data_IF_221534274621
#
_entry.id   IF_221534274621
#
_cell.length_a   1.000
_cell.length_b   1.000
_cell.length_c   1.000
_cell.angle_alpha   90.00
_cell.angle_beta   90.00
_cell.angle_gamma   90.00
#
_symmetry.space_group_name_H-M   'P 1'
#
loop_
_entity.id
_entity.type
_entity.pdbx_description
1 polymer ?
#
# COMPACT_ATOMS: atom_id res chain seq x y z
N UNK A 1 8.10 -3.84 -51.43
CA UNK A 1 6.51 -3.54 -50.59
C UNK A 1 5.86 -4.55 -50.29
N UNK A 2 5.21 -3.88 -49.12
CA UNK A 2 4.28 -4.73 -48.30
C UNK A 2 4.40 -6.09 -47.51
N UNK A 3 3.70 -6.00 -46.12
CA UNK A 3 3.30 -6.45 -45.27
C UNK A 3 4.18 -6.74 -43.54
N UNK A 4 3.79 -6.05 -42.44
CA UNK A 4 2.64 -6.29 -41.73
C UNK A 4 2.99 -5.53 -40.52
N UNK A 5 1.80 -4.41 -40.74
CA UNK A 5 0.79 -4.11 -39.37
C UNK A 5 1.12 -4.41 -38.02
N UNK A 6 0.68 -3.34 -37.43
CA UNK A 6 0.26 -3.58 -36.23
C UNK A 6 1.56 -3.66 -34.75
N UNK A 7 1.63 -2.63 -34.29
CA UNK A 7 1.63 -2.39 -32.81
C UNK A 7 0.39 -2.06 -31.88
N UNK A 8 -0.24 -2.99 -31.17
CA UNK A 8 -1.16 -2.73 -30.73
C UNK A 8 -1.00 -1.84 -29.94
N UNK A 9 -1.53 -0.40 -29.47
CA UNK A 9 -1.89 0.64 -28.32
C UNK A 9 -2.29 -0.08 -27.01
N UNK A 10 -1.12 -0.58 -25.91
CA UNK A 10 -1.13 -1.02 -24.76
C UNK A 10 -0.89 0.40 -23.83
N UNK A 11 -2.11 1.56 -24.58
CA UNK A 11 -1.79 3.01 -23.45
C UNK A 11 -3.77 2.96 -23.14
N UNK A 12 -4.17 1.91 -22.46
CA UNK A 12 -5.70 1.78 -21.65
C UNK A 12 -5.29 0.89 -21.42
N UNK A 13 -5.64 1.09 -19.67
CA UNK A 13 -6.05 0.50 -18.50
C UNK A 13 -5.29 0.73 -17.36
N UNK A 14 -5.14 1.79 -17.21
CA UNK A 14 -4.52 2.60 -15.69
C UNK A 14 -5.22 3.24 -14.81
N UNK A 15 -6.67 3.31 -15.49
CA UNK A 15 -7.52 4.18 -14.92
C UNK A 15 -8.80 3.03 -14.41
N UNK A 16 -9.14 3.32 -12.99
CA UNK A 16 -10.37 3.03 -12.18
C UNK A 16 -9.47 1.70 -11.25
N UNK A 17 -9.15 2.34 -9.64
CA UNK A 17 -9.45 1.28 -8.73
C UNK A 17 -8.97 2.48 -7.89
N UNK A 18 -10.24 3.22 -7.31
CA UNK A 18 -10.55 4.00 -6.03
C UNK A 18 -10.98 2.44 -5.37
N UNK A 19 -10.03 2.18 -4.30
CA UNK A 19 -10.74 1.40 -3.48
C UNK A 19 -10.61 2.42 -1.66
N UNK A 20 -10.98 2.92 -1.14
CA UNK A 20 -10.74 3.66 -0.03
C UNK A 20 -10.73 2.86 0.79
N UNK A 21 -9.82 1.92 0.84
CA UNK A 21 -9.19 1.79 2.14
C UNK A 21 -8.75 3.07 2.71
N UNK A 22 -8.81 2.31 4.72
CA UNK A 22 -8.01 3.15 5.01
C UNK A 22 -6.65 3.65 5.15
N UNK A 23 -6.11 4.50 3.94
CA UNK A 23 -4.76 4.50 3.46
C UNK A 23 -3.77 5.35 4.45
N UNK A 24 -3.29 4.54 5.09
CA UNK A 24 -2.30 4.87 5.67
C UNK A 24 -0.77 5.65 5.15
N UNK A 25 -1.25 5.68 3.81
CA UNK A 25 -0.48 6.43 2.73
C UNK A 25 -1.05 7.44 1.79
N UNK A 26 -0.34 8.37 1.73
CA UNK A 26 -0.56 9.56 0.50
C UNK A 26 -1.03 9.13 -0.80
N UNK A 27 -2.10 8.66 -1.13
CA UNK A 27 -2.28 8.02 -2.35
C UNK A 27 -2.38 9.15 -4.03
N UNK A 28 -1.41 10.41 -3.17
CA UNK A 28 -1.80 11.23 -4.08
C UNK A 28 -0.31 10.92 -5.50
N UNK A 29 -0.73 11.50 -6.81
CA UNK A 29 0.03 11.68 -7.71
C UNK A 29 1.11 12.18 -7.02
N UNK A 30 2.20 11.85 -7.88
CA UNK A 30 3.58 12.77 -7.90
C UNK A 30 4.46 12.87 -9.10
N UNK A 31 5.62 14.17 -9.00
CA UNK A 31 6.12 14.18 -10.15
C UNK A 31 7.16 14.53 -9.82
N UNK A 32 8.47 13.82 -10.28
CA UNK A 32 10.05 14.11 -10.48
C UNK A 32 10.75 13.84 -10.96
N UNK A 33 11.51 14.70 -10.94
CA UNK A 33 13.19 15.44 -11.47
C UNK A 33 13.87 14.65 -11.34
N UNK A 34 15.35 14.08 -11.68
CA UNK A 34 16.67 13.96 -11.56
C UNK A 34 17.39 14.33 -12.51
N UNK A 35 18.84 13.99 -11.78
CA UNK A 35 20.08 14.17 -12.58
C UNK A 35 20.33 12.72 -12.14
N UNK A 36 21.28 12.35 -13.50
CA UNK A 36 22.12 11.01 -13.04
C UNK A 36 23.17 10.92 -14.27
N UNK A 37 24.52 10.19 -12.88
CA UNK A 37 25.71 9.52 -13.64
C UNK A 37 25.30 8.29 -14.29
N UNK A 38 25.63 8.44 -15.94
CA UNK A 38 25.65 6.83 -16.32
C UNK A 38 27.05 6.34 -16.32
N UNK A 39 27.02 4.52 -16.06
CA UNK A 39 28.05 3.99 -16.74
C UNK A 39 27.65 3.68 -18.28
N UNK A 40 28.03 3.75 -19.31
CA UNK A 40 27.65 3.82 -20.56
C UNK A 40 28.14 2.48 -21.07
N UNK A 41 27.39 1.61 -21.44
CA UNK A 41 28.13 0.36 -22.33
C UNK A 41 29.69 0.82 -23.63
N UNK A 42 30.48 0.05 -22.99
CA UNK A 42 31.80 0.87 -23.55
C UNK A 42 31.85 0.07 -25.27
N UNK A 43 30.69 -0.71 -25.44
CA UNK A 43 31.10 -0.96 -26.88
C UNK A 43 30.06 -0.33 -27.91
N UNK A 44 29.42 1.00 -27.38
CA UNK A 44 29.05 1.63 -28.28
C UNK A 44 30.02 2.87 -28.49
N UNK A 45 31.56 3.00 -27.83
CA UNK A 45 32.59 3.90 -28.42
C UNK A 45 32.56 4.75 -27.40
N UNK A 46 31.74 5.28 -26.69
CA UNK A 46 31.17 6.81 -26.33
C UNK A 46 32.31 7.23 -24.72
N UNK A 47 32.88 5.93 -24.19
CA UNK A 47 33.55 5.78 -22.74
C UNK A 47 32.70 5.52 -21.81
N UNK A 48 33.05 5.15 -20.93
CA UNK A 48 31.81 4.43 -20.27
C UNK A 48 31.22 5.39 -19.38
N UNK A 49 31.17 6.84 -19.44
CA UNK A 49 30.91 8.19 -18.52
C UNK A 49 30.07 8.60 -19.15
N UNK A 50 28.78 8.80 -18.46
CA UNK A 50 27.65 9.35 -19.08
C UNK A 50 26.68 10.19 -17.72
N UNK A 51 26.47 10.95 -18.78
CA UNK A 51 25.42 11.87 -17.74
C UNK A 51 24.42 11.93 -18.38
N UNK A 52 22.94 12.62 -17.47
CA UNK A 52 21.69 12.87 -18.26
C UNK A 52 20.53 13.34 -16.92
N UNK A 53 19.57 13.53 -17.36
CA UNK A 53 18.12 13.87 -16.75
C UNK A 53 17.41 13.60 -16.94
N UNK A 54 16.17 13.44 -16.30
CA UNK A 54 14.81 12.62 -16.02
C UNK A 54 13.42 12.76 -15.31
N UNK A 55 12.88 12.89 -15.99
CA UNK A 55 11.26 13.32 -15.57
C UNK A 55 10.76 11.79 -15.00
N UNK A 56 9.63 11.73 -14.00
CA UNK A 56 9.18 10.59 -13.62
C UNK A 56 7.63 10.73 -13.34
N UNK A 57 6.59 10.70 -13.19
CA UNK A 57 5.33 10.97 -12.82
C UNK A 57 4.44 9.84 -12.18
N UNK A 58 4.10 9.61 -10.85
CA UNK A 58 4.13 8.49 -10.27
C UNK A 58 2.87 8.39 -9.53
N UNK A 59 2.47 7.28 -9.24
CA UNK A 59 1.11 6.96 -8.22
C UNK A 59 1.08 5.98 -7.50
N UNK A 60 1.27 6.24 -6.38
CA UNK A 60 0.94 5.08 -5.43
C UNK A 60 -0.26 4.35 -5.40
N UNK A 61 -0.22 3.02 -5.56
CA UNK A 61 -1.16 2.01 -5.78
C UNK A 61 -1.65 1.11 -4.37
N UNK A 62 -0.28 0.73 -3.37
CA UNK A 62 -0.28 0.53 -2.46
C UNK A 62 -0.01 1.03 -0.91
N UNK A 63 -0.01 0.77 -0.30
CA UNK A 63 1.18 0.50 0.98
C UNK A 63 2.57 0.10 0.73
N UNK A 64 2.86 -0.40 -0.13
CA UNK A 64 4.27 -1.08 -0.60
C UNK A 64 4.30 -1.14 -2.08
N UNK A 65 3.46 -0.64 -3.02
CA UNK A 65 3.37 -0.56 -4.44
C UNK A 65 3.36 0.98 -4.78
N UNK A 66 4.10 1.49 -5.95
CA UNK A 66 3.92 2.37 -6.74
C UNK A 66 4.61 2.17 -8.25
N UNK A 67 3.37 2.73 -8.81
CA UNK A 67 3.77 2.66 -10.24
C UNK A 67 4.09 4.13 -10.91
N UNK A 68 4.78 4.31 -11.54
CA UNK A 68 5.69 5.18 -12.76
C UNK A 68 5.58 5.21 -14.40
N UNK A 69 5.51 6.38 -14.59
CA UNK A 69 6.01 6.42 -16.14
C UNK A 69 7.26 7.25 -15.56
N UNK A 70 7.91 6.95 -16.75
CA UNK A 70 9.39 7.59 -16.60
C UNK A 70 10.00 7.96 -18.06
N UNK A 71 10.71 8.98 -18.24
CA UNK A 71 11.54 9.24 -19.36
C UNK A 71 13.10 9.81 -18.75
N UNK A 72 14.07 9.48 -19.87
CA UNK A 72 15.12 9.65 -19.67
C UNK A 72 15.81 9.91 -20.51
N UNK A 73 16.80 10.74 -20.58
CA UNK A 73 17.67 11.16 -21.53
C UNK A 73 19.44 11.06 -21.29
N UNK A 74 20.12 10.32 -21.24
CA UNK A 74 21.51 9.72 -20.58
C UNK A 74 22.61 10.53 -22.68
N UNK A 75 23.74 11.16 -22.44
CA UNK A 75 24.22 11.45 -22.98
C UNK A 75 26.21 11.09 -22.32
N UNK A 76 26.95 10.40 -23.54
CA UNK A 76 27.98 9.80 -22.99
C UNK A 76 29.20 10.49 -24.01
N UNK A 77 29.98 10.90 -23.97
CA UNK A 77 31.07 11.66 -25.08
C UNK A 77 32.70 11.15 -24.54
N UNK A 78 33.15 10.73 -25.84
CA UNK A 78 34.67 10.19 -25.80
C UNK A 78 35.62 10.40 -26.81
N UNK A 79 36.59 11.29 -27.03
CA UNK A 79 37.26 11.27 -28.14
C UNK A 79 36.34 11.43 -29.13
N UNK A 80 35.43 12.24 -29.17
CA UNK A 80 34.75 12.74 -30.49
C UNK A 80 33.70 11.66 -30.69
N UNK A 81 33.99 10.41 -30.39
CA UNK A 81 32.21 9.70 -30.26
C UNK A 81 31.92 10.17 -28.96
N UNK A 82 29.95 9.94 -29.37
CA UNK A 82 29.12 10.30 -28.96
C UNK A 82 28.03 9.57 -28.55
N UNK A 83 27.47 9.39 -27.48
CA UNK A 83 26.22 8.36 -27.48
C UNK A 83 25.55 9.10 -26.72
N UNK A 84 23.81 8.81 -26.85
CA UNK A 84 22.73 9.37 -26.92
C UNK A 84 21.58 8.22 -26.89
N UNK A 85 21.09 8.41 -25.30
CA UNK A 85 19.97 7.52 -25.23
C UNK A 85 18.89 7.91 -24.90
N UNK A 86 17.34 8.21 -25.84
CA UNK A 86 16.27 8.29 -25.34
C UNK A 86 15.48 7.12 -24.32
N UNK A 87 15.29 7.24 -23.18
CA UNK A 87 14.42 6.22 -23.04
C UNK A 87 12.72 6.71 -22.40
N UNK A 88 11.66 6.08 -22.66
CA UNK A 88 10.32 5.88 -21.80
C UNK A 88 10.17 4.42 -21.32
N UNK A 89 9.61 4.67 -19.98
CA UNK A 89 9.62 3.56 -19.45
C UNK A 89 7.89 3.80 -18.41
N UNK A 90 7.65 2.20 -18.26
CA UNK A 90 6.69 1.97 -16.89
C UNK A 90 7.34 1.36 -15.88
N UNK A 91 7.38 1.69 -14.40
CA UNK A 91 8.18 1.07 -13.74
C UNK A 91 7.46 0.64 -13.05
N UNK A 92 7.39 -0.24 -11.79
CA UNK A 92 6.95 -0.58 -10.55
C UNK A 92 7.71 -0.73 -9.24
N UNK A 93 7.59 0.09 -8.08
CA UNK A 93 8.43 0.35 -7.27
C UNK A 93 7.92 -0.51 -6.14
N UNK A 94 8.60 -1.34 -5.02
CA UNK A 94 8.21 -1.88 -4.06
C UNK A 94 9.23 -1.40 -2.67
N UNK A 95 8.21 -0.55 -2.36
CA UNK A 95 9.03 0.25 -0.76
C UNK A 95 8.75 -0.47 0.08
N UNK A 96 9.96 -0.81 0.86
CA UNK A 96 9.86 -1.77 2.38
C UNK A 96 8.98 -0.67 3.53
N UNK A 97 9.15 0.45 2.96
CA UNK A 97 8.66 1.08 4.54
C UNK A 97 7.84 2.59 3.64
N UNK A 98 6.60 3.12 4.54
CA UNK A 98 6.95 4.55 3.80
C UNK A 98 6.78 5.47 4.78
N UNK A 99 7.31 5.43 5.47
CA UNK A 99 8.08 6.24 6.69
C UNK A 99 8.83 7.29 5.98
N UNK A 100 9.76 8.48 7.08
CA UNK A 100 10.18 9.62 6.55
C UNK A 100 11.58 8.91 5.47
N UNK A 101 11.82 7.39 5.93
CA UNK A 101 13.10 6.67 5.10
C UNK A 101 12.38 5.71 4.36
N UNK A 102 12.47 5.81 3.25
CA UNK A 102 11.60 5.20 2.37
C UNK A 102 12.52 3.67 1.03
N UNK A 103 13.16 3.13 1.95
CA UNK A 103 14.13 2.15 1.08
C UNK A 103 13.08 1.13 -0.35
N UNK A 104 13.03 0.98 -1.27
CA UNK A 104 12.51 0.38 -2.32
C UNK A 104 13.23 -0.07 -3.55
N UNK A 105 12.97 -1.28 -3.76
CA UNK A 105 13.14 -2.06 -4.97
C UNK A 105 12.24 -1.76 -6.12
N UNK A 106 13.06 -1.94 -7.55
CA UNK A 106 12.40 -0.88 -9.06
C UNK A 106 12.96 -2.06 -9.88
N UNK A 107 11.52 -2.35 -10.58
CA UNK A 107 11.53 -2.89 -11.77
C UNK A 107 10.83 -2.45 -12.91
N UNK A 108 11.35 -2.22 -14.07
CA UNK A 108 10.80 -1.67 -14.98
C UNK A 108 10.56 -2.21 -16.29
N UNK A 109 10.10 -1.83 -17.41
CA UNK A 109 10.49 -2.13 -19.03
C UNK A 109 10.31 -0.29 -19.79
N UNK A 110 11.14 -0.29 -20.51
CA UNK A 110 10.70 0.71 -21.59
C UNK A 110 11.39 0.46 -22.84
N UNK A 111 10.93 1.48 -23.83
CA UNK A 111 11.80 1.74 -25.05
C UNK A 111 13.02 2.41 -24.96
N UNK A 112 14.30 2.07 -25.21
CA UNK A 112 15.33 3.13 -25.39
C UNK A 112 15.66 3.14 -27.25
N UNK A 113 15.30 4.30 -27.80
CA UNK A 113 16.22 4.79 -28.75
C UNK A 113 17.44 5.83 -28.52
N UNK A 114 18.47 4.70 -28.86
CA UNK A 114 19.70 4.89 -28.70
C UNK A 114 20.43 5.78 -29.84
N UNK A 115 21.47 6.10 -30.38
CA UNK A 115 22.19 6.75 -31.37
C UNK A 115 23.31 6.55 -30.83
N UNK A 116 24.54 6.42 -31.79
CA UNK A 116 25.79 6.41 -31.69
C UNK A 116 26.51 6.29 -33.02
N UNK A 117 27.51 7.81 -32.93
CA UNK A 117 28.48 7.88 -33.89
C UNK A 117 29.92 6.91 -33.61
N UNK A 118 29.98 6.02 -32.39
CA UNK A 118 31.26 5.65 -32.17
C UNK A 118 30.65 3.86 -31.85
N UNK A 119 31.97 3.37 -31.72
CA UNK A 119 31.47 1.58 -31.44
C UNK A 119 32.11 0.77 -32.91
N UNK A 120 31.53 -0.63 -32.98
CA UNK A 120 31.30 -1.36 -33.95
C UNK A 120 30.68 -0.44 -35.04
N UNK A 121 29.61 0.05 -35.82
CA UNK A 121 28.84 0.68 -36.43
C UNK A 121 27.85 1.77 -36.03
N UNK A 122 27.96 3.39 -36.50
CA UNK A 122 27.64 4.11 -36.25
C UNK A 122 26.02 3.86 -36.68
N UNK A 123 24.89 4.51 -36.13
CA UNK A 123 23.51 4.11 -36.26
C UNK A 123 22.89 4.72 -35.33
N UNK A 124 21.24 4.65 -35.35
CA UNK A 124 20.07 5.24 -34.57
C UNK A 124 19.32 3.79 -34.59
N UNK A 125 18.49 2.97 -33.53
CA UNK A 125 18.36 1.98 -33.05
C UNK A 125 16.83 2.64 -32.01
N UNK A 126 15.99 1.86 -32.20
CA UNK A 126 15.05 1.55 -30.77
C UNK A 126 14.55 0.08 -30.45
N UNK A 127 14.72 -0.02 -29.53
CA UNK A 127 14.90 -1.19 -28.71
C UNK A 127 13.88 -0.99 -27.65
N UNK A 128 13.32 -2.70 -27.62
CA UNK A 128 12.73 -2.88 -25.92
C UNK A 128 14.16 -3.21 -25.05
N UNK A 129 13.85 -2.64 -23.43
CA UNK A 129 14.87 -2.87 -22.62
C UNK A 129 14.15 -2.98 -21.37
N UNK A 130 14.87 -3.93 -20.57
CA UNK A 130 14.55 -4.56 -19.18
C UNK A 130 15.64 -3.38 -17.92
N UNK A 131 14.78 -3.30 -16.95
CA UNK A 131 15.43 -2.39 -16.58
C UNK A 131 15.12 -2.81 -14.87
N UNK A 132 16.57 -2.82 -13.52
CA UNK A 132 15.91 -3.71 -12.46
C UNK A 132 16.91 -3.10 -11.58
N UNK A 133 16.47 -2.13 -10.30
CA UNK A 133 17.79 -0.94 -9.22
C UNK A 133 17.18 -1.39 -7.85
N UNK A 134 17.26 -0.29 -6.89
CA UNK A 134 17.14 -0.04 -5.61
C UNK A 134 17.58 1.53 -5.44
N UNK A 135 16.64 1.98 -4.70
CA UNK A 135 16.98 3.17 -4.19
C UNK A 135 16.09 3.73 -2.54
N UNK A 136 16.51 4.70 -2.53
CA UNK A 136 15.45 5.35 -1.21
C UNK A 136 15.05 6.87 -1.17
N UNK A 137 13.54 7.26 -0.58
CA UNK A 137 13.66 8.22 -0.98
C UNK A 137 13.76 8.47 0.24
N UNK A 138 14.00 10.21 0.90
CA UNK A 138 13.64 10.64 2.17
C UNK A 138 12.89 12.05 1.86
N UNK A 139 12.01 11.62 2.52
CA UNK A 139 10.67 12.89 3.05
C UNK A 139 11.59 14.36 3.25
N UNK A 140 11.45 15.30 2.97
CA UNK A 140 11.72 16.32 3.09
C UNK A 140 10.92 17.66 4.25
N UNK A 141 9.74 17.21 3.51
CA UNK A 141 8.32 18.29 4.08
C UNK A 141 7.52 17.34 3.57
N UNK A 142 6.00 17.27 4.12
CA UNK A 142 4.97 16.72 3.36
C UNK A 142 4.32 16.50 2.70
N UNK A 143 5.39 17.45 1.33
CA UNK A 143 5.06 17.32 -0.11
C UNK A 143 6.12 16.89 -1.36
N UNK A 144 7.43 17.03 -0.69
CA UNK A 144 8.99 17.24 -1.07
C UNK A 144 9.56 15.83 -0.57
N UNK A 145 9.90 15.29 -1.56
CA UNK A 145 11.10 14.15 -0.99
C UNK A 145 12.17 14.04 -2.37
N UNK A 146 13.59 13.87 -1.17
CA UNK A 146 14.88 13.72 -2.07
C UNK A 146 14.42 11.92 -2.52
N UNK A 147 15.12 11.95 -3.75
CA UNK A 147 15.52 10.53 -3.88
C UNK A 147 16.56 9.85 -4.50
N UNK A 148 17.45 9.21 -4.39
CA UNK A 148 18.53 8.43 -4.69
C UNK A 148 18.21 6.76 -5.30
N UNK A 149 18.89 7.00 -6.68
CA UNK A 149 18.06 5.58 -7.15
C UNK A 149 19.49 5.15 -8.31
N UNK A 150 20.31 3.81 -7.48
CA UNK A 150 20.91 3.09 -8.47
C UNK A 150 19.92 2.01 -9.58
N UNK A 151 20.46 2.05 -11.10
CA UNK A 151 19.80 0.90 -11.41
C UNK A 151 20.27 0.72 -12.68
N UNK A 152 19.66 -0.79 -13.14
CA UNK A 152 20.88 -1.34 -14.39
C UNK A 152 19.69 -1.96 -15.32
N UNK A 153 20.53 -1.25 -16.59
CA UNK A 153 19.51 -0.93 -17.63
C UNK A 153 19.88 -1.98 -18.76
N UNK A 154 19.29 -3.13 -19.37
CA UNK A 154 19.60 -4.16 -20.62
C UNK A 154 18.59 -3.62 -21.29
N UNK A 155 19.18 -3.43 -22.62
CA UNK A 155 18.56 -3.07 -23.85
C UNK A 155 19.09 -4.28 -24.62
N UNK A 156 17.86 -4.84 -25.95
CA UNK A 156 18.10 -5.72 -26.44
C UNK A 156 17.78 -5.34 -27.68
N UNK A 157 18.51 -4.79 -28.49
CA UNK A 157 19.67 -4.28 -29.64
C UNK A 157 18.83 -5.45 -30.96
N UNK A 158 19.00 -4.54 -32.14
CA UNK A 158 18.68 -5.33 -33.40
C UNK A 158 20.63 -5.52 -33.70
N UNK A 159 20.98 -6.76 -34.05
CA UNK A 159 22.08 -6.80 -34.30
C UNK A 159 22.86 -6.09 -35.93
N UNK A 160 22.33 -5.88 -36.36
CA UNK A 160 22.31 -5.21 -38.18
C UNK A 160 22.65 -3.42 -37.89
N UNK A 161 21.87 -3.36 -36.38
CA UNK A 161 21.91 -1.94 -36.27
C UNK A 161 23.09 -1.38 -35.88
N UNK A 162 23.93 -1.40 -34.78
CA UNK A 162 24.83 -1.33 -34.09
C UNK A 162 26.58 -2.35 -34.08
N UNK A 163 25.98 -3.52 -34.59
CA UNK A 163 27.43 -4.99 -34.45
C UNK A 163 26.91 -5.49 -33.41
N UNK A 164 26.13 -5.08 -32.66
CA UNK A 164 25.81 -6.60 -31.26
C UNK A 164 24.51 -6.09 -30.67
N UNK A 165 24.12 -7.53 -30.42
CA UNK A 165 22.52 -7.59 -29.78
C UNK A 165 22.11 -7.26 -28.70
N UNK A 166 22.61 -6.67 -27.83
CA UNK A 166 22.62 -6.48 -26.42
C UNK A 166 23.66 -5.29 -26.03
N UNK A 167 22.65 -4.69 -24.82
CA UNK A 167 23.87 -3.41 -24.35
C UNK A 167 23.45 -2.94 -22.76
N UNK A 168 24.17 -3.13 -21.59
CA UNK A 168 24.15 -2.92 -20.81
C UNK A 168 24.44 -1.71 -19.94
N UNK A 169 23.65 -0.58 -19.54
CA UNK A 169 23.92 0.59 -18.89
C UNK A 169 23.55 0.45 -17.40
N UNK A 170 24.59 1.23 -16.24
CA UNK A 170 23.81 1.57 -14.99
C UNK A 170 24.05 3.00 -15.12
N UNK A 171 22.76 3.46 -14.23
CA UNK A 171 22.73 4.75 -13.98
C UNK A 171 22.86 5.08 -12.26
N UNK A 172 23.43 5.98 -12.00
CA UNK A 172 23.27 6.43 -10.53
C UNK A 172 22.20 7.83 -10.01
N UNK A 173 21.49 7.76 -9.86
CA UNK A 173 20.61 9.19 -10.23
C UNK A 173 20.12 9.74 -8.31
N UNK A 174 19.79 10.73 -9.02
CA UNK A 174 19.61 12.08 -7.42
C UNK A 174 18.34 12.77 -8.55
N UNK A 175 17.43 12.71 -7.40
CA UNK A 175 15.78 13.51 -7.46
C UNK A 175 15.28 13.99 -6.61
N UNK A 176 14.29 15.31 -7.11
CA UNK A 176 13.77 15.22 -6.26
C UNK A 176 11.76 15.42 -6.65
N UNK A 177 11.27 14.72 -5.88
CA UNK A 177 9.53 14.40 -6.07
C UNK A 177 8.87 15.45 -5.41
N UNK A 178 7.67 16.05 -5.61
CA UNK A 178 6.67 16.34 -5.46
C UNK A 178 5.38 15.54 -5.60
N UNK A 179 4.67 15.48 -4.40
CA UNK A 179 3.45 15.29 -4.08
C UNK A 179 2.14 16.23 -4.45
N UNK A 180 1.34 16.67 -5.20
CA UNK A 180 0.11 17.21 -5.27
C UNK A 180 -0.55 17.46 -4.39
N UNK A 181 -1.24 16.55 -3.38
CA UNK A 181 -2.15 16.83 -1.96
C UNK A 181 -0.67 15.97 -1.12
N UNK A 182 -0.96 16.80 -0.14
CA UNK A 182 -0.21 16.53 0.80
C UNK A 182 -0.73 15.31 1.79
N UNK A 183 -0.13 14.07 2.10
CA UNK A 183 -0.73 13.18 3.21
C UNK A 183 -1.67 13.35 3.92
N UNK A 184 -2.47 13.13 3.92
CA UNK A 184 -3.47 13.06 5.10
C UNK A 184 -3.18 12.77 6.07
N UNK A 185 -2.60 13.82 6.86
CA UNK A 185 -2.44 13.54 7.80
C UNK A 185 -3.01 12.64 9.13
N UNK A 186 -3.10 11.21 9.16
CA UNK A 186 -4.07 10.46 10.13
C UNK A 186 -3.17 11.12 11.36
N UNK A 187 -4.31 11.87 12.36
CA UNK A 187 -3.60 12.67 13.38
C UNK A 187 -2.78 11.65 14.24
N UNK A 188 -1.61 12.51 14.32
CA UNK A 188 -0.63 11.11 15.08
C UNK A 188 -1.36 11.38 16.55
N UNK A 189 -0.95 10.16 16.79
CA UNK A 189 -1.31 10.50 18.18
C UNK A 189 0.03 11.32 19.17
N UNK A 190 -0.53 12.15 20.11
CA UNK A 190 0.58 13.01 20.51
C UNK A 190 1.59 12.48 21.03
N UNK A 191 2.83 12.46 20.50
CA UNK A 191 3.97 12.10 20.97
C UNK A 191 4.95 13.11 22.45
N UNK A 192 4.27 12.07 23.69
CA UNK A 192 4.49 13.14 24.59
C UNK A 192 6.52 13.52 24.94
N UNK A 193 6.73 14.53 24.64
CA UNK A 193 8.18 14.91 25.09
C UNK A 193 8.24 14.43 26.21
N UNK A 194 9.63 13.60 25.48
CA UNK A 194 10.55 13.54 27.33
C UNK A 194 10.71 14.06 28.13
N UNK A 195 10.73 14.20 29.15
CA UNK A 195 10.78 15.16 30.08
C UNK A 195 12.58 15.67 30.46
N UNK A 196 12.59 16.68 30.98
CA UNK A 196 14.03 17.59 30.92
C UNK A 196 14.64 16.25 32.45
N UNK A 197 15.81 15.76 32.24
CA UNK A 197 16.75 15.19 33.79
C UNK A 197 15.98 15.90 34.52
N UNK A 198 16.11 15.23 35.80
CA UNK A 198 15.99 15.99 37.15
C UNK A 198 17.14 16.79 37.10
N UNK A 199 17.20 17.68 38.12
CA UNK A 199 18.05 19.04 38.51
C UNK A 199 18.58 18.25 40.36
N UNK A 200 19.31 17.94 40.92
CA UNK A 200 19.62 17.28 42.41
C UNK A 200 18.33 18.48 42.69
N UNK A 201 17.83 16.97 43.61
CA UNK A 201 16.62 18.13 44.58
C UNK A 201 17.33 17.97 45.93
N UNK A 202 17.35 18.83 46.55
CA UNK A 202 17.60 19.31 48.25
C UNK A 202 16.70 18.82 48.77
N UNK A 203 16.42 17.74 49.84
CA UNK A 203 15.44 16.95 50.86
C UNK A 203 14.88 18.10 51.03
N UNK A 204 13.39 18.44 50.78
CA UNK A 204 12.44 18.79 51.30
C UNK A 204 11.57 17.63 51.86
N UNK A 205 10.45 18.00 52.56
CA UNK A 205 9.52 17.09 53.52
C UNK A 205 8.43 17.01 52.50
N UNK A 206 7.76 15.60 52.25
CA UNK A 206 6.99 15.20 51.00
C UNK A 206 5.51 15.65 51.27
N UNK A 207 5.44 16.10 50.25
CA UNK A 207 3.58 16.45 49.93
C UNK A 207 3.02 15.23 50.13
N UNK A 208 1.56 15.56 50.06
CA UNK A 208 0.60 14.36 50.06
C UNK A 208 0.85 14.20 49.30
N UNK A 209 0.74 12.80 48.34
CA UNK A 209 1.12 11.77 47.38
C UNK A 209 -0.46 12.30 46.45
N UNK A 210 -0.51 12.70 44.90
CA UNK A 210 -1.42 13.07 43.96
C UNK A 210 -2.03 11.53 43.56
N UNK A 211 -2.89 11.93 43.48
CA UNK A 211 -3.91 10.68 42.69
C UNK A 211 -3.12 9.81 41.62
N UNK A 212 -3.31 8.58 41.57
CA UNK A 212 -2.73 7.75 40.75
C UNK A 212 -3.53 7.94 39.40
N UNK A 213 -3.03 8.40 38.16
CA UNK A 213 -3.52 8.41 36.87
C UNK A 213 -4.02 7.24 36.62
N UNK A 214 -5.60 7.29 36.05
CA UNK A 214 -6.37 5.70 35.88
C UNK A 214 -5.60 5.24 35.32
N UNK A 215 -5.55 3.37 34.60
CA UNK A 215 -4.73 2.91 33.81
C UNK A 215 -5.15 2.77 32.46
N UNK A 216 -4.78 2.72 31.58
CA UNK A 216 -4.88 2.76 30.00
C UNK A 216 -6.10 1.45 30.02
N UNK A 217 -7.42 2.11 28.81
CA UNK A 217 -8.70 1.30 28.73
C UNK A 217 -8.07 0.30 27.90
N UNK A 218 -8.24 -0.50 28.34
CA UNK A 218 -8.40 -2.33 27.47
C UNK A 218 -9.88 -2.33 26.72
N UNK A 219 -9.25 -2.59 25.28
CA UNK A 219 -10.37 -3.32 24.37
C UNK A 219 -10.44 -4.31 24.05
N UNK A 220 -12.04 -4.97 24.53
CA UNK A 220 -11.85 -6.19 24.04
C UNK A 220 -12.37 -6.16 22.30
N UNK A 221 -12.55 -7.60 21.92
CA UNK A 221 -13.31 -8.04 20.71
C UNK A 221 -14.18 -9.34 20.98
N UNK A 222 -15.20 -9.24 20.44
CA UNK A 222 -15.67 -10.79 20.68
C UNK A 222 -15.85 -10.83 19.42
N UNK A 223 -16.13 -12.02 19.05
CA UNK A 223 -16.15 -12.75 17.56
C UNK A 223 -17.11 -13.58 17.81
N UNK A 224 -18.19 -13.86 17.00
CA UNK A 224 -19.36 -14.69 17.20
C UNK A 224 -19.84 -15.40 15.64
N UNK A 225 -19.72 -16.64 15.86
CA UNK A 225 -20.24 -17.35 14.75
C UNK A 225 -21.61 -17.18 14.32
N UNK A 226 -21.45 -16.84 12.55
CA UNK A 226 -22.85 -16.19 12.17
C UNK A 226 -23.71 -17.93 12.00
N UNK A 227 -23.15 -18.91 11.83
CA UNK A 227 -23.96 -19.84 12.60
C UNK A 227 -24.70 -19.81 13.75
N UNK A 228 -24.40 -19.68 14.96
CA UNK A 228 -24.65 -19.26 16.31
C UNK A 228 -26.02 -18.29 16.21
N UNK A 229 -25.54 -17.31 15.14
CA UNK A 229 -26.19 -16.08 15.19
C UNK A 229 -27.66 -16.24 14.05
N UNK A 230 -27.45 -17.24 12.96
CA UNK A 230 -28.18 -16.93 11.91
C UNK A 230 -28.71 -18.20 11.65
N UNK A 231 -29.81 -18.38 10.52
CA UNK A 231 -29.84 -19.64 9.78
C UNK A 231 -29.43 -19.61 8.56
N UNK A 232 -29.04 -20.45 7.92
CA UNK A 232 -28.70 -20.53 6.64
C UNK A 232 -29.47 -19.90 5.68
N UNK A 233 -28.18 -18.57 5.14
CA UNK A 233 -28.49 -17.77 3.78
C UNK A 233 -29.47 -17.16 4.73
N UNK A 234 -29.30 -16.41 5.70
CA UNK A 234 -30.03 -15.98 6.59
C UNK A 234 -29.44 -14.77 7.35
N UNK A 235 -29.61 -13.11 7.58
CA UNK A 235 -29.59 -12.46 8.02
C UNK A 235 -30.50 -12.12 9.21
N UNK A 236 -31.65 -12.83 9.65
CA UNK A 236 -32.37 -13.56 10.74
C UNK A 236 -31.98 -13.51 11.97
N UNK A 237 -31.92 -12.85 12.75
CA UNK A 237 -31.44 -13.71 14.01
C UNK A 237 -31.73 -14.46 14.23
N UNK A 238 -31.26 -15.88 15.03
CA UNK A 238 -32.26 -16.78 15.82
C UNK A 238 -32.52 -16.10 17.12
N UNK A 239 -33.30 -16.78 17.99
CA UNK A 239 -33.73 -16.30 18.91
C UNK A 239 -33.79 -17.18 20.34
N UNK A 240 -33.10 -17.37 21.11
CA UNK A 240 -32.64 -16.24 21.84
C UNK A 240 -31.24 -15.98 21.83
N UNK A 241 -30.55 -15.05 21.88
CA UNK A 241 -29.23 -14.56 21.66
C UNK A 241 -28.59 -13.98 23.41
N UNK A 242 -28.06 -14.78 23.88
CA UNK A 242 -27.76 -14.41 25.14
C UNK A 242 -26.20 -14.21 24.97
N UNK A 243 -25.68 -14.34 24.44
CA UNK A 243 -23.93 -13.61 23.95
C UNK A 243 -24.54 -12.01 23.65
N UNK A 244 -25.84 -11.84 22.76
CA UNK A 244 -25.68 -10.38 22.36
C UNK A 244 -26.45 -9.46 23.35
N UNK A 245 -26.85 -10.36 24.36
CA UNK A 245 -27.65 -10.32 25.66
C UNK A 245 -26.65 -9.43 26.88
N UNK A 246 -25.61 -10.33 26.86
CA UNK A 246 -24.58 -9.60 28.07
C UNK A 246 -23.58 -8.60 27.39
N UNK A 247 -23.58 -8.69 25.61
CA UNK A 247 -23.17 -7.46 24.98
C UNK A 247 -23.37 -6.29 25.30
N UNK A 248 -25.04 -6.29 25.52
CA UNK A 248 -26.21 -4.65 25.09
C UNK A 248 -25.61 -4.58 27.02
N UNK A 249 -25.68 -5.70 27.89
CA UNK A 249 -25.38 -5.33 29.35
C UNK A 249 -24.46 -4.68 29.62
N UNK A 250 -23.32 -4.85 29.11
CA UNK A 250 -22.14 -4.30 29.32
C UNK A 250 -22.11 -2.93 28.63
N UNK A 251 -22.53 -2.60 27.21
CA UNK A 251 -22.64 -1.52 26.73
C UNK A 251 -23.54 -0.38 27.56
N UNK A 252 -24.52 -0.53 28.32
CA UNK A 252 -25.47 -0.20 29.28
C UNK A 252 -24.69 -0.35 30.62
N UNK A 253 -24.05 -0.63 30.79
CA UNK A 253 -23.07 -0.18 32.34
C UNK A 253 -22.28 0.68 32.27
N UNK A 254 -21.52 0.99 31.01
CA UNK A 254 -20.48 1.27 29.99
C UNK A 254 -20.76 2.38 28.91
N UNK A 255 -21.83 3.59 29.45
CA UNK A 255 -21.90 4.46 28.30
C UNK A 255 -21.18 5.27 27.48
N UNK A 256 -20.07 5.33 28.31
CA UNK A 256 -18.52 6.25 27.52
C UNK A 256 -18.00 5.59 26.37
N UNK A 257 -18.68 4.34 26.35
CA UNK A 257 -18.45 3.62 25.10
C UNK A 257 -18.66 3.92 23.86
N UNK A 258 -18.19 4.42 23.25
CA UNK A 258 -19.10 5.42 21.80
C UNK A 258 -17.98 4.57 20.71
N UNK A 259 -18.76 4.27 19.38
CA UNK A 259 -18.21 4.10 18.24
C UNK A 259 -17.88 1.98 18.36
N UNK A 260 -18.47 1.43 19.18
CA UNK A 260 -18.78 0.18 18.75
C UNK A 260 -19.07 -0.16 17.07
N UNK A 261 -18.17 -1.18 17.17
CA UNK A 261 -17.94 -1.46 15.31
C UNK A 261 -18.77 -2.71 15.04
N UNK A 262 -19.49 -3.29 14.52
CA UNK A 262 -20.23 -4.36 14.29
C UNK A 262 -19.51 -4.56 12.93
N UNK A 263 -18.92 -5.29 12.49
CA UNK A 263 -18.69 -6.11 11.33
C UNK A 263 -19.01 -7.73 10.74
N UNK A 264 -19.68 -7.85 9.55
CA UNK A 264 -19.75 -8.79 9.09
C UNK A 264 -18.74 -9.67 8.24
N UNK A 265 -18.90 -10.70 8.31
CA UNK A 265 -17.86 -11.63 7.14
C UNK A 265 -19.07 -12.88 6.58
N UNK A 266 -18.52 -12.69 5.53
CA UNK A 266 -18.84 -14.51 4.99
C UNK A 266 -17.70 -15.51 4.24
N UNK A 267 -17.77 -16.34 4.26
CA UNK A 267 -16.77 -17.63 3.29
C UNK A 267 -16.59 -17.10 1.64
N UNK A 268 -15.76 -17.83 1.32
CA UNK A 268 -15.45 -17.38 -0.26
C UNK A 268 -16.37 -18.00 -1.37
N UNK A 269 -17.77 -18.87 -0.38
CA UNK A 269 -18.57 -19.67 -1.04
C UNK A 269 -19.66 -18.59 -1.59
N UNK A 270 -20.21 -17.89 -2.76
CA UNK A 270 -20.65 -17.21 -3.53
C UNK A 270 -19.91 -16.31 -4.29
N UNK A 271 -20.60 -15.06 -4.95
CA UNK A 271 -20.46 -14.03 -5.32
C UNK A 271 -19.81 -12.96 -4.62
N UNK A 272 -18.89 -12.27 -4.57
CA UNK A 272 -18.06 -10.86 -3.80
C UNK A 272 -19.34 -10.38 -3.17
N UNK A 273 -19.92 -9.83 -4.42
CA UNK A 273 -21.44 -9.10 -4.19
C UNK A 273 -22.45 -9.01 -3.75
N UNK A 274 -22.67 -11.14 -3.81
CA UNK A 274 -23.86 -11.62 -2.90
C UNK A 274 -23.13 -11.29 -1.09
N UNK A 275 -21.75 -12.04 -1.23
CA UNK A 275 -20.95 -11.89 0.29
C UNK A 275 -21.12 -10.75 0.89
N UNK A 276 -20.62 -9.70 -0.06
CA UNK A 276 -21.05 -7.94 0.97
C UNK A 276 -22.23 -7.82 1.18
N UNK A 277 -23.48 -7.93 0.38
CA UNK A 277 -24.98 -7.46 1.00
C UNK A 277 -25.22 -8.69 1.88
N UNK A 278 -24.85 -10.19 2.36
CA UNK A 278 -25.63 -11.11 3.10
C UNK A 278 -24.58 -10.43 4.34
N UNK A 279 -23.51 -10.09 4.12
CA UNK A 279 -22.25 -9.50 5.71
C UNK A 279 -23.32 -8.15 6.28
N UNK A 280 -23.12 -7.57 5.30
CA UNK A 280 -23.56 -6.08 5.70
C UNK A 280 -25.18 -6.37 6.38
N UNK A 281 -26.08 -7.09 5.62
CA UNK A 281 -27.61 -6.84 6.37
C UNK A 281 -27.52 -8.00 7.44
N UNK A 282 -26.34 -8.61 8.05
CA UNK A 282 -25.87 -9.42 9.12
C UNK A 282 -25.82 -8.69 10.13
N UNK A 283 -24.59 -8.04 9.84
CA UNK A 283 -23.78 -6.97 10.79
C UNK A 283 -25.29 -5.72 11.48
N UNK A 284 -25.93 -5.29 10.14
CA UNK A 284 -27.14 -4.33 10.01
C UNK A 284 -28.55 -5.21 11.21
N UNK A 285 -28.39 -6.50 11.28
CA UNK A 285 -28.71 -7.17 11.81
C UNK A 285 -29.04 -7.48 13.71
N UNK A 286 -27.47 -7.53 13.67
CA UNK A 286 -27.08 -7.27 15.17
C UNK A 286 -26.90 -6.16 15.78
N UNK A 287 -26.40 -4.74 14.83
CA UNK A 287 -26.79 -3.65 15.37
C UNK A 287 -28.10 -3.25 15.43
N UNK A 288 -29.64 -3.40 14.73
CA UNK A 288 -31.09 -3.44 15.17
C UNK A 288 -31.20 -4.59 16.63
N UNK A 289 -30.84 -5.71 16.79
CA UNK A 289 -30.77 -6.15 17.94
C UNK A 289 -30.16 -5.23 19.36
N UNK A 290 -28.88 -4.86 19.38
CA UNK A 290 -28.40 -4.10 20.56
C UNK A 290 -29.34 -2.92 20.35
N UNK A 291 -29.58 -2.31 19.53
CA UNK A 291 -30.47 -0.80 19.64
C UNK A 291 -31.80 -1.48 20.39
N UNK A 292 -32.57 -2.14 19.92
CA UNK A 292 -33.71 -2.98 20.68
C UNK A 292 -33.50 -2.78 21.77
N UNK A 293 -32.47 -3.33 22.55
CA UNK A 293 -31.92 -3.96 23.84
C UNK A 293 -31.50 -2.39 24.89
N UNK A 294 -31.70 -1.02 23.86
CA UNK A 294 -31.77 -0.05 24.51
C UNK A 294 -30.30 0.80 24.16
N UNK A 295 -29.42 0.30 23.54
CA UNK A 295 -28.47 0.95 23.22
C UNK A 295 -28.55 2.18 21.76
N UNK A 296 -28.17 3.13 21.98
CA UNK A 296 -28.20 4.29 21.20
C UNK A 296 -27.35 3.41 19.81
N UNK A 297 -28.45 3.78 18.92
CA UNK A 297 -27.95 3.64 17.34
C UNK A 297 -27.05 4.37 16.60
N UNK A 298 -26.47 5.72 17.71
CA UNK A 298 -25.64 6.46 16.87
C UNK A 298 -24.35 6.08 17.65
N UNK A 299 -24.11 5.04 19.05
CA UNK A 299 -22.84 4.32 19.33
C UNK A 299 -22.51 3.06 18.53
N UNK A 300 -23.23 2.44 17.29
CA UNK A 300 -23.40 1.36 16.83
C UNK A 300 -22.99 1.59 15.09
N UNK A 301 -21.95 1.11 14.49
CA UNK A 301 -21.45 1.18 13.17
C UNK A 301 -21.74 -0.19 13.07
N UNK A 302 -22.52 -0.36 11.74
CA UNK A 302 -22.41 -2.05 10.38
C UNK A 302 -21.82 -2.10 9.82
N UNK A 303 -21.21 -2.65 9.68
CA UNK A 303 -19.54 -2.91 8.42
C UNK A 303 -20.31 -4.35 7.73
N UNK A 304 -20.56 -4.59 6.69
CA UNK A 304 -20.28 -5.86 5.71
C UNK A 304 -18.64 -5.74 4.73
N UNK A 305 -18.12 -6.88 5.29
CA UNK A 305 -17.03 -6.99 4.86
C UNK A 305 -16.97 -8.06 3.88
N UNK A 306 -17.92 -8.67 3.19
CA UNK A 306 -17.95 -9.69 2.21
C UNK A 306 -16.78 -11.21 2.81
N UNK A 307 -15.85 -11.57 1.92
CA UNK A 307 -15.11 -12.76 1.91
C UNK A 307 -13.95 -12.06 2.11
N UNK A 308 -13.37 -10.90 2.48
CA UNK A 308 -12.08 -10.14 2.49
C UNK A 308 -11.84 -10.84 4.28
N UNK A 309 -10.36 -10.75 4.72
CA UNK A 309 -9.97 -10.97 5.71
C UNK A 309 -10.42 -12.65 6.37
N UNK A 310 -9.59 -13.25 5.59
CA UNK A 310 -10.36 -15.07 6.53
C UNK A 310 -9.85 -15.15 7.29
N UNK A 311 -10.22 -16.19 8.19
CA UNK A 311 -9.51 -16.22 9.62
C UNK A 311 -8.79 -17.92 8.55
N UNK A 312 -9.08 -18.75 7.97
CA UNK A 312 -8.90 -19.98 7.62
C UNK A 312 -9.06 -19.89 5.99
N UNK A 313 -8.05 -20.49 5.76
CA UNK A 313 -7.81 -20.78 3.49
C UNK A 313 -8.17 -22.28 3.59
N UNK A 314 -9.07 -22.76 2.78
CA UNK A 314 -9.26 -24.26 2.73
C UNK A 314 -9.47 -24.44 1.11
N UNK A 315 -9.16 -25.35 0.78
CA UNK A 315 -8.76 -26.32 -0.36
C UNK A 315 -9.26 -27.73 -0.70
N UNK A 316 -10.05 -27.78 -0.13
CA UNK A 316 -10.79 -29.16 -0.11
C UNK A 316 -11.36 -29.41 -1.18
N UNK A 317 -11.46 -30.81 -2.07
CA UNK A 317 -11.91 -30.66 -2.98
C UNK A 317 -13.68 -31.15 -2.78
N UNK A 318 -13.93 -32.04 -1.92
CA UNK A 318 -15.30 -32.21 -1.70
C UNK A 318 -16.06 -30.74 -0.87
N UNK A 319 -17.07 -30.36 -1.99
CA UNK A 319 -18.00 -29.14 -1.32
C UNK A 319 -18.49 -29.06 0.75
N UNK A 320 -19.06 -30.36 0.48
CA UNK A 320 -18.90 -30.50 1.85
C UNK A 320 -17.86 -30.26 3.02
N UNK A 321 -16.65 -30.88 2.97
CA UNK A 321 -15.83 -30.61 3.86
C UNK A 321 -15.36 -29.29 3.73
N UNK A 322 -15.22 -28.59 1.92
CA UNK A 322 -15.12 -27.31 2.14
C UNK A 322 -15.81 -26.08 3.02
N UNK A 323 -17.22 -26.34 2.90
CA UNK A 323 -18.08 -25.33 3.55
C UNK A 323 -18.11 -25.75 4.91
N UNK A 324 -17.79 -26.68 6.06
CA UNK A 324 -17.35 -27.37 7.11
C UNK A 324 -15.69 -26.40 7.35
N UNK A 325 -15.02 -26.54 6.85
CA UNK A 325 -13.50 -26.00 6.90
C UNK A 325 -13.46 -24.76 6.77
N UNK A 326 -14.19 -23.73 6.16
CA UNK A 326 -14.69 -22.18 5.89
C UNK A 326 -15.83 -21.93 6.79
N UNK A 327 -16.30 -22.55 8.15
CA UNK A 327 -17.17 -21.78 8.61
C UNK A 327 -16.76 -21.25 9.58
N UNK A 328 -15.56 -20.74 9.82
CA UNK A 328 -14.84 -19.99 11.20
C UNK A 328 -14.65 -18.53 10.14
N UNK A 329 -15.13 -18.54 9.03
CA UNK A 329 -15.04 -17.16 8.22
C UNK A 329 -16.53 -16.55 7.94
N UNK A 330 -17.42 -17.49 8.46
CA UNK A 330 -18.57 -17.02 8.69
C UNK A 330 -19.05 -16.63 9.95
N UNK A 331 -18.62 -15.26 10.14
CA UNK A 331 -19.15 -14.57 11.75
C UNK A 331 -19.35 -12.83 11.69
N UNK A 332 -19.55 -12.67 12.67
CA UNK A 332 -19.87 -11.34 12.76
C UNK A 332 -18.85 -10.95 14.27
N UNK A 333 -18.14 -10.16 14.40
CA UNK A 333 -17.02 -9.51 14.83
C UNK A 333 -17.46 -8.16 15.78
N UNK A 334 -17.46 -8.09 17.38
CA UNK A 334 -18.05 -6.57 17.66
C UNK A 334 -16.55 -6.20 18.15
N UNK A 335 -16.38 -4.63 17.80
CA UNK A 335 -14.83 -4.39 18.28
C UNK A 335 -15.22 -3.20 18.87
N UNK A 336 -14.60 -2.94 20.18
CA UNK A 336 -14.23 -1.88 20.93
C UNK A 336 -15.70 -1.61 21.99
N UNK A 337 -15.16 -2.71 22.87
CA UNK A 337 -15.79 -2.18 24.28
C UNK A 337 -14.68 -1.99 25.22
N UNK A 338 -14.54 -1.38 26.27
CA UNK A 338 -13.57 -0.86 27.37
C UNK A 338 -14.27 -1.83 28.86
N UNK A 339 -14.20 -3.27 28.97
CA UNK A 339 -14.31 -3.39 30.12
C UNK A 339 -13.38 -3.26 31.32
N UNK A 340 -13.40 -2.12 32.22
CA UNK A 340 -13.46 -1.38 33.48
C UNK A 340 -13.44 -2.50 33.76
N UNK A 341 -12.50 -3.78 34.61
CA UNK A 341 -12.70 -4.87 35.32
C UNK A 341 -11.78 -3.82 36.72
N UNK A 342 -13.13 -3.17 37.02
CA UNK A 342 -12.61 -3.01 38.92
C UNK A 342 -12.40 -4.19 39.39
N UNK A 343 -11.10 -4.66 39.82
CA UNK A 343 -11.15 -5.81 40.58
C UNK A 343 -11.40 -5.71 41.73
N UNK A 344 -12.74 -6.01 43.03
CA UNK A 344 -13.11 -5.04 44.02
C UNK A 344 -12.04 -6.14 45.01
#
# INVERSE_FOLDING_TARGET
MNNLKTIPAALACLFCASTAMAEDYNPSWYIGGSVHAAETDETFGAGNRGYGVGLRLGKPLSENWDAQINTNYTRATDNGKRYQQNALGVDLLYLFSREAFRPYLVVGIAANRDRSNGGLKAGDSTAPAASAGLGAQFSLNDQWSAQVEWRKVHGYLHNNDFGFSQASNSHLSFGLNYAFDKPRVAARPVSYAPAPPPEPVVVQAPPPPAPVAPPPPVYQKITLSATELFAFNSAVLSTPQPKLDDIAAALNANPQINQVVITGYADRIGSDKYNLNLSEKRANSVKTYLNNKGIDGQRLNAIGKGESNPVVVCNNKKRSDLIACLEPNRRVEIEQFTVEQRIK
#
